data_IF_142666674271
#
_entry.id   IF_142666674271
#
_cell.length_a   1.000
_cell.length_b   1.000
_cell.length_c   1.000
_cell.angle_alpha   90.00
_cell.angle_beta   90.00
_cell.angle_gamma   90.00
#
_symmetry.space_group_name_H-M   'P 1'
#
loop_
_entity.id
_entity.type
_entity.pdbx_description
1 polymer ?
#
# COMPACT_ATOMS: atom_id res chain seq x y z
N UNK A 1 5.31 -11.19 -11.20
CA UNK A 1 4.02 -11.39 -12.26
C UNK A 1 2.95 -11.55 -10.43
N UNK A 2 2.81 -10.64 -9.77
CA UNK A 2 1.49 -10.15 -9.05
C UNK A 2 0.34 -9.17 -9.10
N UNK A 3 0.66 -8.64 -10.49
CA UNK A 3 -0.15 -7.25 -11.11
C UNK A 3 -1.26 -6.98 -11.47
N UNK A 4 -2.43 -8.13 -11.66
CA UNK A 4 -3.14 -8.66 -12.25
C UNK A 4 -4.75 -8.59 -11.24
N UNK A 5 -4.78 -9.43 -9.81
CA UNK A 5 -5.98 -9.46 -9.03
C UNK A 5 -5.85 -9.41 -7.75
N UNK A 6 -5.48 -7.98 -7.25
CA UNK A 6 -6.57 -7.04 -6.23
C UNK A 6 -7.48 -6.53 -6.60
N UNK A 7 -8.06 -6.50 -7.76
CA UNK A 7 -9.17 -6.33 -8.09
C UNK A 7 -10.67 -7.56 -7.36
N UNK A 8 -10.20 -8.31 -7.55
CA UNK A 8 -11.09 -9.54 -6.44
C UNK A 8 -11.56 -9.30 -5.04
N UNK A 9 -10.05 -9.17 -4.25
CA UNK A 9 -10.48 -8.13 -2.94
C UNK A 9 -11.21 -7.35 -2.29
N UNK A 10 -12.14 -6.86 -3.04
CA UNK A 10 -12.78 -5.68 -2.93
C UNK A 10 -13.58 -5.69 -0.97
N UNK A 11 -13.57 -6.74 -0.64
CA UNK A 11 -14.01 -6.71 1.36
C UNK A 11 -12.36 -6.89 1.85
N UNK A 12 -11.36 -6.78 1.43
CA UNK A 12 -10.25 -6.60 1.91
C UNK A 12 -9.96 -5.73 3.14
N UNK A 13 -9.94 -5.87 4.30
CA UNK A 13 -9.73 -4.91 5.32
C UNK A 13 -7.95 -4.75 5.73
N UNK A 14 -7.85 -6.08 5.91
CA UNK A 14 -6.14 -6.08 6.22
C UNK A 14 -5.98 -6.58 5.34
N UNK A 15 -4.17 -5.74 4.43
CA UNK A 15 -3.50 -6.67 3.93
C UNK A 15 -1.81 -6.60 4.40
N UNK A 16 -1.81 -7.69 4.75
CA UNK A 16 -0.21 -7.90 5.07
C UNK A 16 1.23 -8.74 4.16
N UNK A 17 1.81 -8.05 3.89
CA UNK A 17 2.84 -8.06 2.71
C UNK A 17 4.17 -8.39 3.85
N UNK A 18 4.17 -8.72 5.23
CA UNK A 18 5.31 -8.21 5.86
C UNK A 18 6.09 -9.71 5.26
N UNK A 19 7.47 -8.98 5.13
CA UNK A 19 8.51 -10.08 4.82
C UNK A 19 8.82 -10.27 3.60
N UNK A 20 7.49 -9.72 2.65
CA UNK A 20 7.41 -10.14 0.97
C UNK A 20 8.61 -9.31 0.41
N UNK A 21 9.48 -9.77 -0.54
CA UNK A 21 10.17 -9.33 -1.57
C UNK A 21 9.57 -8.85 -2.80
N UNK A 22 8.73 -7.89 -2.20
CA UNK A 22 8.28 -7.19 -3.12
C UNK A 22 8.64 -5.62 -3.01
N UNK A 23 9.14 -5.29 -4.63
CA UNK A 23 10.23 -4.07 -4.82
C UNK A 23 9.36 -2.66 -4.85
N UNK A 24 8.05 -2.93 -5.27
CA UNK A 24 6.81 -1.99 -6.30
C UNK A 24 5.30 -3.05 -5.52
N UNK A 25 4.54 -1.93 -5.02
CA UNK A 25 3.18 -2.15 -5.26
C UNK A 25 2.31 -2.04 -6.06
N UNK A 26 1.66 -2.71 -6.82
CA UNK A 26 1.07 -2.77 -8.42
C UNK A 26 -0.48 -1.38 -7.70
N UNK A 27 -0.23 -0.90 -9.39
CA UNK A 27 -1.26 0.29 -9.59
C UNK A 27 -2.71 -0.29 -9.40
N UNK A 28 -3.05 -1.69 -8.96
CA UNK A 28 -4.64 -2.22 -8.97
C UNK A 28 -4.79 -2.50 -6.96
N UNK A 29 -3.50 -1.76 -6.49
CA UNK A 29 -4.10 -1.36 -4.89
C UNK A 29 -5.28 -0.40 -4.65
N UNK A 30 -5.53 0.30 -5.69
CA UNK A 30 -6.39 1.40 -5.72
C UNK A 30 -8.17 0.79 -5.66
N UNK A 31 -8.35 -0.22 -6.23
CA UNK A 31 -9.48 -1.32 -5.86
C UNK A 31 -9.84 -1.86 -4.35
N UNK A 32 -8.67 -1.54 -3.44
CA UNK A 32 -8.85 -2.24 -2.10
C UNK A 32 -9.62 -1.53 -1.46
N UNK A 33 -10.32 -0.73 -1.78
CA UNK A 33 -11.00 0.85 -0.86
C UNK A 33 -12.09 0.57 0.39
N UNK A 34 -11.66 -0.78 0.96
CA UNK A 34 -12.38 -1.48 2.08
C UNK A 34 -10.81 -1.71 2.83
N UNK A 35 -9.63 -1.33 2.67
CA UNK A 35 -8.40 -1.65 3.33
C UNK A 35 -8.08 -0.56 4.56
N UNK A 36 -8.10 -1.11 5.66
CA UNK A 36 -8.04 -0.08 7.20
C UNK A 36 -6.51 -0.41 7.28
N UNK A 37 -6.01 -1.66 7.59
CA UNK A 37 -4.54 -2.07 7.96
C UNK A 37 -3.73 -2.72 6.34
N UNK A 38 -2.58 -1.85 6.14
CA UNK A 38 -1.55 -2.20 5.40
C UNK A 38 -0.06 -2.38 5.75
N UNK A 39 -0.02 -3.49 6.00
CA UNK A 39 1.87 -3.84 6.14
C UNK A 39 2.72 -4.00 5.23
N UNK A 40 3.41 -3.58 5.51
CA UNK A 40 4.63 -3.31 4.55
C UNK A 40 6.25 -4.30 5.42
N UNK A 41 6.15 -4.43 6.59
CA UNK A 41 7.07 -4.13 8.03
C UNK A 41 8.14 -5.41 6.98
N UNK A 42 9.39 -5.09 7.15
CA UNK A 42 10.55 -5.86 6.63
C UNK A 42 10.41 -6.28 5.23
N UNK A 43 9.40 -5.55 4.87
CA UNK A 43 9.55 -5.86 3.21
C UNK A 43 10.58 -4.88 2.11
N UNK A 44 10.83 -5.43 0.99
CA UNK A 44 11.83 -4.81 -0.08
C UNK A 44 11.18 -3.57 -0.84
N UNK A 45 10.39 -3.12 -0.53
CA UNK A 45 9.56 -1.95 -1.15
C UNK A 45 10.53 -0.95 -1.07
N UNK A 46 10.55 -0.36 -1.75
CA UNK A 46 11.75 1.14 -2.68
C UNK A 46 11.12 2.32 -2.88
N UNK A 47 9.43 1.87 -3.87
CA UNK A 47 8.91 2.82 -4.13
C UNK A 47 7.15 2.30 -3.51
N UNK A 48 6.20 3.31 -3.01
CA UNK A 48 4.51 3.31 -3.35
C UNK A 48 4.13 4.06 -4.61
N UNK A 49 3.43 3.55 -5.08
CA UNK A 49 2.74 3.93 -6.26
C UNK A 49 1.46 4.93 -5.85
N UNK A 50 1.10 6.01 -6.44
CA UNK A 50 0.22 7.03 -5.97
C UNK A 50 -0.87 6.92 -6.06
N UNK A 51 -1.19 5.83 -6.33
CA UNK A 51 -2.66 4.97 -6.32
C UNK A 51 -3.07 4.42 -4.81
N UNK A 52 -1.76 4.64 -4.19
CA UNK A 52 -2.14 4.23 -2.66
C UNK A 52 -2.60 5.27 -2.31
N UNK A 53 -2.84 6.62 -2.25
CA UNK A 53 -3.47 7.58 -1.84
C UNK A 53 -4.85 7.46 -1.85
N UNK A 54 -5.62 6.45 -3.16
CA UNK A 54 -6.84 6.49 -3.23
C UNK A 54 -7.28 5.23 -2.02
N UNK A 55 -6.64 4.85 -1.46
CA UNK A 55 -7.03 3.57 -0.64
C UNK A 55 -7.74 4.59 1.13
N UNK A 56 -8.50 5.55 0.74
CA UNK A 56 -9.17 6.07 1.65
C UNK A 56 -9.86 5.61 2.95
N UNK A 57 -9.98 4.74 2.89
CA UNK A 57 -9.97 4.13 4.57
C UNK A 57 -8.84 3.84 5.48
N UNK A 58 -8.19 3.48 4.70
CA UNK A 58 -6.63 3.39 5.35
C UNK A 58 -6.45 4.11 6.49
N UNK A 59 -5.88 3.35 7.85
CA UNK A 59 -6.40 3.89 9.18
C UNK A 59 -4.46 3.62 9.47
N UNK A 60 -3.90 2.77 8.99
CA UNK A 60 -2.28 2.05 9.26
C UNK A 60 -1.53 1.39 7.86
N UNK A 61 -0.55 2.31 7.91
CA UNK A 61 0.21 1.82 6.86
C UNK A 61 1.37 1.46 7.44
N UNK A 62 2.15 0.13 7.49
CA UNK A 62 3.37 0.13 8.67
C UNK A 62 4.27 -0.03 7.71
N UNK A 63 5.66 0.82 7.46
CA UNK A 63 6.63 0.57 6.97
C UNK A 63 7.20 0.45 7.57
N UNK A 64 7.85 -0.26 8.83
CA UNK A 64 8.94 -0.33 9.94
C UNK A 64 9.63 -1.21 8.91
N UNK A 65 10.99 -0.86 8.98
CA UNK A 65 12.12 -1.98 8.55
C UNK A 65 11.47 -2.12 7.05
N UNK A 66 11.15 -1.00 6.13
CA UNK A 66 10.93 -1.23 5.02
C UNK A 66 12.28 -0.40 4.10
N UNK A 67 12.39 -0.45 3.27
CA UNK A 67 13.00 0.22 2.17
C UNK A 67 12.89 1.53 1.67
N UNK A 68 11.57 2.21 2.18
CA UNK A 68 10.98 2.82 1.13
C UNK A 68 11.43 4.50 1.64
N UNK A 69 12.00 4.66 0.55
CA UNK A 69 12.60 6.05 0.40
C UNK A 69 11.96 7.08 0.02
N UNK A 70 10.92 7.12 -0.69
CA UNK A 70 9.47 8.28 -0.28
C UNK A 70 8.25 7.56 -0.51
N UNK A 71 7.32 8.53 0.51
CA UNK A 71 5.84 8.80 0.52
C UNK A 71 5.58 9.41 -0.72
N UNK A 72 4.48 9.01 -1.21
CA UNK A 72 4.11 10.37 -2.65
C UNK A 72 3.39 11.19 -2.00
N UNK A 73 3.72 12.14 -2.61
CA UNK A 73 3.45 13.59 -2.22
C UNK A 73 2.19 14.02 -2.01
N UNK A 74 1.51 13.30 -2.25
CA UNK A 74 -0.29 13.32 -2.82
C UNK A 74 -0.51 12.62 -1.23
N UNK A 75 0.03 11.94 -0.05
CA UNK A 75 -0.19 11.42 1.06
C UNK A 75 0.06 12.66 2.18
N UNK A 76 0.72 13.74 2.05
CA UNK A 76 1.26 14.55 3.01
C UNK A 76 0.23 15.88 2.56
N UNK A 77 -0.35 15.83 1.70
CA UNK A 77 -1.58 16.54 1.40
C UNK A 77 -2.78 16.66 1.99
N UNK A 78 -2.71 16.38 3.19
CA UNK A 78 -4.04 16.57 4.31
C UNK A 78 -4.03 18.14 4.82
N UNK A 79 -3.21 19.11 4.51
CA UNK A 79 -3.58 19.77 4.77
C UNK A 79 -4.10 20.83 4.30
N UNK A 80 -5.57 21.11 5.35
CA UNK A 80 -6.09 22.43 4.94
C UNK A 80 -5.87 23.81 4.07
#
# INVERSE_FOLDING_TARGET
>A
VYSEHLTNFKWLKVLSLRGCKIDELPKSIEYLSLVKYLNLNNSKVRKLPSSICRLCNLQTLDLNYSKTEELPKEMGDSAT
#
